data_IF_733421832255
#
_entry.id   IF_733421832255
#
_cell.length_a   1.000
_cell.length_b   1.000
_cell.length_c   1.000
_cell.angle_alpha   90.00
_cell.angle_beta   90.00
_cell.angle_gamma   90.00
#
_symmetry.space_group_name_H-M   'P 1'
#
loop_
_entity.id
_entity.type
_entity.pdbx_description
1 polymer ?
#
# COMPACT_ATOMS: atom_id res chain seq x y z
N UNK A 1 -51.08 -5.38 1.45
CA UNK A 1 -50.62 -4.48 1.85
C UNK A 1 -49.31 -4.53 1.01
N UNK A 2 -48.84 -4.57 0.04
CA UNK A 2 -47.45 -5.01 -0.20
C UNK A 2 -46.90 -3.68 0.21
N UNK A 3 -45.20 -4.01 1.08
CA UNK A 3 -44.57 -2.97 1.16
C UNK A 3 -43.56 -2.29 0.40
N UNK A 4 -43.89 -1.01 -0.13
CA UNK A 4 -43.35 -0.43 -1.49
C UNK A 4 -42.02 -0.67 -1.26
N UNK A 5 -41.21 -1.05 -2.14
CA UNK A 5 -39.70 -1.15 -1.86
C UNK A 5 -38.90 0.05 -1.95
N UNK A 6 -38.62 0.47 -1.35
CA UNK A 6 -37.60 1.68 -1.55
C UNK A 6 -36.50 1.72 -2.14
N UNK A 7 -36.44 2.59 -2.87
CA UNK A 7 -35.27 2.44 -4.45
C UNK A 7 -33.93 2.64 -3.36
N UNK A 8 -33.14 2.03 -3.56
CA UNK A 8 -31.74 1.88 -3.48
C UNK A 8 -31.11 3.09 -3.95
N UNK A 9 -30.42 4.04 -2.88
CA UNK A 9 -30.02 5.36 -3.37
C UNK A 9 -28.44 4.76 -4.06
N UNK A 10 -28.18 4.82 -6.00
CA UNK A 10 -27.32 4.63 -6.31
C UNK A 10 -26.22 5.29 -5.99
N UNK A 11 -25.02 5.02 -4.79
CA UNK A 11 -24.26 6.16 -4.73
C UNK A 11 -22.72 6.27 -6.11
N UNK A 12 -22.52 7.02 -6.44
CA UNK A 12 -22.07 7.28 -7.36
C UNK A 12 -20.35 8.07 -7.04
N UNK A 13 -19.23 7.70 -7.34
CA UNK A 13 -18.52 8.22 -7.25
C UNK A 13 -17.48 9.11 -8.52
N UNK A 14 -17.50 10.40 -8.55
CA UNK A 14 -17.22 11.79 -9.09
C UNK A 14 -15.90 11.64 -9.64
N UNK A 15 -14.85 11.56 -10.06
CA UNK A 15 -13.55 12.37 -9.79
C UNK A 15 -12.99 13.51 -10.57
N UNK A 16 -13.22 14.54 -9.81
CA UNK A 16 -13.10 15.61 -10.37
C UNK A 16 -11.52 16.60 -10.50
N UNK A 17 -10.77 16.40 -9.54
CA UNK A 17 -9.03 16.35 -9.52
C UNK A 17 -8.33 15.85 -10.11
N UNK A 18 -7.21 15.72 -10.88
CA UNK A 18 -6.46 15.47 -11.87
C UNK A 18 -5.38 15.95 -11.69
N UNK A 19 -4.98 16.61 -11.28
CA UNK A 19 -3.94 18.10 -11.08
C UNK A 19 -2.69 16.91 -10.47
N UNK A 20 -2.70 15.99 -9.89
CA UNK A 20 -1.71 15.10 -9.21
C UNK A 20 -1.64 13.58 -10.52
N UNK A 21 -2.55 13.62 -11.31
CA UNK A 21 -2.27 12.18 -12.69
C UNK A 21 -1.04 12.30 -12.49
N UNK A 22 -0.35 10.99 -12.65
CA UNK A 22 1.06 10.96 -13.75
C UNK A 22 0.57 9.75 -14.37
N UNK A 23 1.35 9.79 -15.57
CA UNK A 23 1.72 8.17 -15.88
C UNK A 23 2.44 7.20 -15.45
N UNK A 24 2.44 6.12 -15.17
CA UNK A 24 3.64 5.27 -14.50
C UNK A 24 3.99 4.51 -15.88
N UNK A 25 5.17 4.26 -15.79
CA UNK A 25 6.12 3.70 -16.82
C UNK A 25 6.26 2.02 -16.42
N UNK A 26 6.15 1.17 -16.99
CA UNK A 26 6.09 0.05 -17.05
C UNK A 26 6.51 -0.87 -15.92
N UNK A 27 7.86 0.08 -15.61
CA UNK A 27 9.04 -0.44 -14.60
C UNK A 27 8.49 -0.18 -13.50
N UNK A 28 8.19 1.57 -12.98
CA UNK A 28 7.67 1.91 -11.94
C UNK A 28 6.63 1.09 -11.52
N UNK A 29 5.72 0.80 -12.34
CA UNK A 29 3.78 0.22 -11.98
C UNK A 29 4.77 -1.26 -11.34
N UNK A 30 5.51 -2.04 -12.29
CA UNK A 30 6.01 -3.24 -11.58
C UNK A 30 6.65 -3.32 -10.37
N UNK A 31 7.64 -2.20 -10.53
CA UNK A 31 8.24 -2.85 -8.89
C UNK A 31 7.74 -2.20 -7.48
N UNK A 32 6.76 -1.33 -7.97
CA UNK A 32 6.03 -0.45 -6.92
C UNK A 32 4.35 -1.68 -6.36
N UNK A 33 3.87 -2.51 -7.33
CA UNK A 33 2.95 -3.09 -7.35
C UNK A 33 3.35 -4.47 -6.62
N UNK A 34 4.85 -5.10 -7.15
CA UNK A 34 5.43 -6.26 -6.32
C UNK A 34 5.65 -5.66 -4.86
N UNK A 35 6.46 -4.74 -4.49
CA UNK A 35 6.62 -3.89 -3.34
C UNK A 35 5.54 -4.55 -2.68
N UNK A 36 3.91 -3.63 -3.10
CA UNK A 36 2.69 -3.64 -2.13
C UNK A 36 2.31 -5.24 -1.69
N UNK A 37 2.72 -6.24 -2.74
CA UNK A 37 2.34 -7.84 -2.64
C UNK A 37 3.41 -8.29 -1.89
N UNK A 38 4.85 -7.48 -2.05
CA UNK A 38 5.24 -8.14 -0.63
C UNK A 38 5.10 -8.09 1.01
N UNK A 39 4.12 -6.80 1.00
CA UNK A 39 3.89 -6.53 2.40
C UNK A 39 2.71 -7.21 2.40
N UNK A 40 1.83 -7.61 1.62
CA UNK A 40 0.93 -8.74 1.90
C UNK A 40 1.21 -10.39 2.17
N UNK A 41 2.20 -10.26 1.54
CA UNK A 41 2.99 -11.68 1.90
C UNK A 41 4.41 -11.40 2.98
N UNK A 42 4.15 -10.60 3.89
CA UNK A 42 5.24 -10.46 5.01
C UNK A 42 6.75 -10.65 4.32
N UNK A 43 6.95 -10.68 2.82
CA UNK A 43 7.67 -10.98 2.86
C UNK A 43 9.20 -9.64 2.57
N UNK A 44 9.70 -9.53 3.56
CA UNK A 44 10.97 -8.42 4.02
C UNK A 44 11.73 -8.16 2.94
N UNK A 45 12.53 -9.44 2.84
CA UNK A 45 13.84 -9.78 1.38
C UNK A 45 12.95 -9.23 0.65
N UNK A 46 12.33 -9.81 0.23
CA UNK A 46 11.91 -9.02 -1.56
C UNK A 46 11.61 -7.74 -1.79
N UNK A 47 10.55 -7.07 -0.57
CA UNK A 47 10.09 -5.91 -0.56
C UNK A 47 11.89 -4.99 -0.26
N UNK A 48 12.63 -5.43 0.47
CA UNK A 48 13.76 -4.56 0.00
C UNK A 48 14.43 -4.70 -1.00
N UNK A 49 14.37 -5.40 -1.68
CA UNK A 49 14.97 -5.57 -3.21
C UNK A 49 14.56 -4.71 -4.02
N UNK A 50 13.27 -4.85 -4.29
CA UNK A 50 12.37 -3.90 -4.84
C UNK A 50 12.43 -2.29 -4.29
N UNK A 51 12.86 -1.76 -3.25
CA UNK A 51 13.00 -0.77 -2.81
C UNK A 51 14.06 -0.31 -3.15
N UNK A 52 15.17 -1.25 -3.13
CA UNK A 52 16.92 -0.86 -3.33
C UNK A 52 17.05 -0.57 -5.42
N UNK A 53 15.61 -1.16 -6.24
CA UNK A 53 15.38 -0.87 -7.43
C UNK A 53 14.32 0.29 -7.59
N UNK A 54 14.14 1.14 -6.86
CA UNK A 54 13.63 2.55 -7.01
C UNK A 54 14.12 3.53 -7.40
N UNK A 55 15.74 3.19 -7.38
CA UNK A 55 16.26 4.80 -8.12
C UNK A 55 17.50 3.99 -8.65
N UNK A 56 18.03 4.05 -10.10
CA UNK A 56 18.97 4.22 -10.55
C UNK A 56 20.22 4.42 -10.32
N UNK A 57 20.79 5.23 -9.33
CA UNK A 57 21.48 5.93 -8.65
C UNK A 57 21.39 5.59 -6.93
N UNK A 58 21.03 4.57 -6.85
CA UNK A 58 21.44 3.99 -5.35
C UNK A 58 22.77 4.56 -4.85
N UNK A 59 22.23 4.94 -3.20
CA UNK A 59 23.25 5.54 -2.53
C UNK A 59 23.30 5.10 -1.10
N UNK A 60 22.24 3.80 -1.23
CA UNK A 60 22.28 2.96 0.43
C UNK A 60 23.56 2.21 0.72
N UNK A 61 24.70 2.70 1.61
CA UNK A 61 26.23 2.13 2.03
C UNK A 61 26.21 0.57 2.31
N UNK A 62 24.75 0.17 3.27
CA UNK A 62 25.04 -1.08 3.34
C UNK A 62 23.49 -2.01 3.55
N UNK A 63 23.37 -2.28 1.47
CA UNK A 63 21.92 -3.02 1.65
C UNK A 63 21.65 -3.88 1.86
N UNK A 64 22.77 -4.64 2.69
CA UNK A 64 22.35 -6.14 3.53
C UNK A 64 21.87 -5.92 5.04
N UNK A 65 22.22 -4.61 5.48
CA UNK A 65 21.74 -4.21 6.81
C UNK A 65 20.06 -3.53 6.38
N UNK A 66 20.12 -2.74 5.60
CA UNK A 66 18.72 -2.11 5.69
C UNK A 66 17.97 -3.71 4.95
N UNK A 67 17.99 -4.84 4.40
CA UNK A 67 17.80 -6.01 4.00
C UNK A 67 17.08 -6.66 5.55
N UNK A 68 17.65 -6.59 6.18
CA UNK A 68 17.26 -7.01 7.44
C UNK A 68 16.59 -6.40 8.39
N UNK A 69 16.79 -5.20 8.51
CA UNK A 69 16.28 -4.42 9.12
C UNK A 69 14.62 -4.43 8.24
N UNK A 70 14.47 -4.28 7.13
CA UNK A 70 12.76 -4.63 6.28
C UNK A 70 12.54 -6.05 6.84
N UNK A 71 13.44 -6.94 6.63
CA UNK A 71 12.94 -8.55 7.27
C UNK A 71 12.28 -8.54 8.85
N UNK A 72 12.79 -7.40 9.80
CA UNK A 72 13.02 -7.70 11.04
C UNK A 72 11.43 -6.70 11.04
N UNK A 73 10.95 -5.64 10.57
CA UNK A 73 9.86 -4.78 10.34
C UNK A 73 9.02 -5.64 9.40
N UNK A 74 8.83 -6.57 8.86
CA UNK A 74 7.70 -7.33 7.95
C UNK A 74 7.18 -8.31 8.94
N UNK A 75 8.07 -9.23 9.88
CA UNK A 75 8.13 -10.10 10.65
C UNK A 75 7.23 -9.28 11.59
N UNK A 76 7.34 -8.61 12.52
CA UNK A 76 6.56 -7.70 12.89
C UNK A 76 5.08 -7.06 12.55
N UNK A 77 4.93 -6.87 11.65
CA UNK A 77 4.03 -6.08 11.16
C UNK A 77 2.94 -6.43 9.86
N UNK A 78 3.73 -7.26 9.08
CA UNK A 78 3.54 -7.52 7.82
C UNK A 78 2.56 -9.37 8.04
N UNK A 79 1.07 -9.20 8.74
CA UNK A 79 1.05 -10.41 8.81
C UNK A 79 -0.72 -10.47 8.62
N UNK A 80 -1.01 -10.94 7.23
CA UNK A 80 -2.27 -10.88 6.59
C UNK A 80 -2.98 -11.55 7.84
N UNK A 81 -2.86 -12.71 8.29
CA UNK A 81 -3.33 -13.77 9.08
C UNK A 81 -3.83 -13.26 10.43
N UNK A 82 -3.22 -11.62 10.95
CA UNK A 82 -3.80 -11.40 12.24
C UNK A 82 -5.29 -10.90 11.95
N UNK A 83 -5.46 -11.13 12.97
CA UNK A 83 -7.41 -10.59 13.32
C UNK A 83 -7.45 -9.03 12.93
N UNK A 84 -6.58 -8.34 13.29
CA UNK A 84 -6.54 -6.53 13.04
C UNK A 84 -6.40 -6.51 11.50
N UNK A 85 -5.45 -7.45 10.66
CA UNK A 85 -5.23 -7.34 9.10
C UNK A 85 -3.40 -6.38 9.32
N UNK A 86 -3.19 -6.36 8.44
CA UNK A 86 -2.20 -5.42 8.32
C UNK A 86 -1.84 -3.91 8.27
N UNK A 87 -1.40 -3.29 9.17
CA UNK A 87 -1.61 -1.64 9.32
C UNK A 87 -1.01 -1.24 8.20
N UNK A 88 -1.14 -0.66 7.15
CA UNK A 88 -0.44 -0.26 5.74
C UNK A 88 0.04 1.49 5.68
N UNK A 89 -0.65 2.46 6.80
CA UNK A 89 -0.21 3.12 6.58
C UNK A 89 1.11 3.05 7.67
N UNK A 90 0.92 2.21 9.35
CA UNK A 90 2.45 2.10 9.86
C UNK A 90 3.37 1.56 9.02
N UNK A 91 3.23 0.41 8.48
CA UNK A 91 4.08 -0.09 7.46
C UNK A 91 4.93 0.79 5.95
N UNK A 92 4.09 1.85 5.44
CA UNK A 92 4.62 2.14 5.05
C UNK A 92 5.32 3.21 5.28
N UNK A 93 4.99 3.78 6.57
CA UNK A 93 5.61 5.24 6.96
C UNK A 93 7.14 4.61 7.93
N UNK A 94 6.87 3.36 8.41
CA UNK A 94 8.06 2.59 8.71
C UNK A 94 8.99 2.30 7.66
N UNK A 95 8.46 1.89 6.98
CA UNK A 95 9.24 1.33 5.44
C UNK A 95 10.15 2.55 5.20
N UNK A 96 8.96 4.32 4.71
CA UNK A 96 10.20 4.83 4.18
C UNK A 96 11.08 5.54 5.15
N UNK A 97 10.71 5.57 6.53
CA UNK A 97 11.67 5.81 7.41
C UNK A 97 12.87 5.14 7.31
N UNK A 98 13.02 3.49 7.07
CA UNK A 98 13.99 3.08 7.43
C UNK A 98 14.79 3.56 6.03
N UNK A 99 14.37 3.34 5.07
CA UNK A 99 14.86 3.82 3.71
C UNK A 99 15.41 5.06 3.93
N UNK A 100 15.14 5.86 4.90
CA UNK A 100 15.85 7.53 4.99
C UNK A 100 17.00 7.20 5.75
N UNK A 101 16.80 6.16 6.78
CA UNK A 101 18.25 6.10 7.53
C UNK A 101 18.82 5.47 6.93
N UNK A 102 19.06 4.18 6.24
CA UNK A 102 19.79 3.55 5.16
C UNK A 102 20.75 4.20 3.85
N UNK A 103 19.68 5.83 4.11
CA UNK A 103 20.07 6.48 2.62
C UNK A 103 20.06 5.94 1.69
N UNK A 104 18.49 4.88 1.48
CA UNK A 104 18.21 4.37 -0.10
C UNK A 104 17.51 5.46 -0.89
N UNK A 105 18.34 5.66 -1.85
CA UNK A 105 17.89 6.54 -3.02
C UNK A 105 16.38 5.85 -3.36
N UNK A 106 15.14 7.12 -3.64
CA UNK A 106 13.76 6.66 -4.16
C UNK A 106 13.62 7.39 -5.10
N UNK A 107 13.62 7.21 -6.54
CA UNK A 107 13.30 8.27 -7.46
C UNK A 107 11.61 8.72 -7.20
N UNK A 108 11.67 9.86 -7.84
CA UNK A 108 10.61 11.12 -7.17
C UNK A 108 9.13 10.28 -7.71
N UNK A 109 9.15 9.79 -8.77
CA UNK A 109 7.57 8.52 -8.94
C UNK A 109 7.39 7.87 -7.82
N UNK A 110 8.27 6.86 -7.33
CA UNK A 110 7.89 5.85 -6.61
C UNK A 110 7.40 6.66 -4.85
N UNK A 111 8.23 8.11 -4.82
CA UNK A 111 7.78 8.73 -3.42
C UNK A 111 6.46 9.15 -3.58
N UNK A 112 6.41 9.78 -4.38
CA UNK A 112 5.07 9.89 -4.87
C UNK A 112 3.73 9.00 -4.71
N UNK A 113 4.04 7.71 -5.51
CA UNK A 113 3.00 6.79 -5.04
C UNK A 113 2.89 6.43 -3.88
N UNK A 114 4.05 5.98 -2.86
CA UNK A 114 4.11 5.77 -1.87
C UNK A 114 3.76 6.98 -1.20
N UNK A 115 3.50 7.75 -0.95
CA UNK A 115 2.31 9.06 -0.64
C UNK A 115 1.43 9.39 -0.65
N UNK A 116 1.27 8.77 -1.79
CA UNK A 116 -0.46 8.65 -2.28
C UNK A 116 -1.07 7.55 -2.12
N UNK A 117 -0.03 6.48 -1.70
CA UNK A 117 -1.17 4.87 -0.51
C UNK A 117 -1.04 5.81 0.78
N UNK A 118 -0.46 6.64 1.21
CA UNK A 118 -0.56 6.73 3.37
C UNK A 118 -1.53 7.89 2.76
N UNK A 119 -2.33 8.41 1.70
CA UNK A 119 -2.71 9.50 1.68
C UNK A 119 -4.29 8.93 1.70
N UNK A 120 -4.59 8.09 0.61
CA UNK A 120 -5.53 7.02 0.37
C UNK A 120 -5.92 5.97 2.10
N UNK A 121 -4.89 5.74 2.66
CA UNK A 121 -5.57 5.05 3.67
C UNK A 121 -5.53 5.84 4.81
N UNK A 122 -5.18 7.17 4.84
CA UNK A 122 -5.51 8.54 6.09
C UNK A 122 -6.75 8.79 5.63
N UNK A 123 -7.18 8.40 4.61
CA UNK A 123 -8.73 9.18 4.18
C UNK A 123 -9.58 7.98 4.56
N UNK A 124 -9.24 7.17 4.16
CA UNK A 124 -9.82 5.90 4.28
C UNK A 124 -10.20 5.59 5.58
N UNK A 125 -9.54 5.53 6.26
CA UNK A 125 -9.77 5.57 7.71
C UNK A 125 -10.41 6.43 8.37
N UNK A 126 -10.18 7.85 7.94
CA UNK A 126 -11.10 9.10 8.72
C UNK A 126 -12.71 9.03 8.11
N UNK A 127 -13.21 8.35 6.59
CA UNK A 127 -14.01 8.32 6.55
C UNK A 127 -14.54 6.99 7.35
N UNK A 128 -14.69 5.82 7.54
CA UNK A 128 -14.94 4.65 7.94
C UNK A 128 -13.78 3.70 8.42
N UNK A 129 -13.43 3.53 9.74
CA UNK A 129 -12.39 3.08 10.55
C UNK A 129 -12.20 1.53 10.12
N UNK A 130 -13.39 0.70 9.68
CA UNK A 130 -13.53 -0.08 9.64
C UNK A 130 -13.56 -0.64 7.94
N UNK A 131 -13.16 0.39 7.18
CA UNK A 131 -12.87 0.11 5.61
C UNK A 131 -11.34 0.13 5.73
N UNK A 132 -11.45 -1.67 6.04
CA UNK A 132 -9.77 -1.67 6.15
C UNK A 132 -9.01 -1.80 4.66
N UNK A 133 -7.61 -1.25 4.77
CA UNK A 133 -6.59 -1.19 3.56
C UNK A 133 -6.57 -2.34 2.74
N UNK A 134 -6.51 -3.47 3.86
CA UNK A 134 -6.69 -5.29 3.87
C UNK A 134 -7.55 -5.31 2.22
N UNK A 135 -9.20 -5.02 2.06
CA UNK A 135 -10.19 -5.04 0.99
C UNK A 135 -9.07 -4.42 -0.21
N UNK A 136 -8.91 -3.39 -0.32
CA UNK A 136 -8.43 -3.31 -1.23
C UNK A 136 -6.96 -4.00 -2.03
N UNK A 137 -6.16 -4.57 -1.16
CA UNK A 137 -5.05 -5.41 -1.19
C UNK A 137 -5.60 -6.88 -1.81
N UNK A 138 -6.55 -6.91 -0.98
CA UNK A 138 -7.38 -8.61 -1.22
C UNK A 138 -8.25 -8.45 -2.59
N UNK A 139 -8.58 -7.23 -2.89
CA UNK A 139 -9.16 -7.09 -4.40
C UNK A 139 -7.83 -7.54 -5.43
N UNK A 140 -6.96 -6.40 -5.31
CA UNK A 140 -5.64 -6.75 -6.18
C UNK A 140 -5.59 -7.82 -6.40
N UNK A 141 -5.66 -8.81 -5.04
CA UNK A 141 -4.69 -10.10 -5.04
C UNK A 141 -5.63 -11.14 -5.56
N UNK A 142 -7.06 -11.11 -5.37
CA UNK A 142 -7.83 -12.70 -5.48
C UNK A 142 -9.21 -11.54 -6.50
N UNK A 143 -9.08 -10.30 -6.58
CA UNK A 143 -10.38 -10.28 -7.60
C UNK A 143 -11.87 -9.88 -7.00
N UNK A 144 -11.68 -10.13 -5.70
CA UNK A 144 -12.65 -10.44 -4.88
C UNK A 144 -12.47 -9.61 -3.47
N UNK A 145 -13.77 -8.97 -3.67
CA UNK A 145 -13.94 -7.62 -2.48
C UNK A 145 -14.35 -8.80 -1.14
N UNK A 146 -12.81 -8.71 0.13
CA UNK A 146 -13.18 -9.58 1.29
C UNK A 146 -13.56 -8.94 2.20
N UNK A 147 -15.05 -9.09 2.43
CA UNK A 147 -15.74 -8.13 3.35
C UNK A 147 -16.93 -7.20 3.00
N UNK A 148 -18.42 -7.98 3.16
CA UNK A 148 -19.47 -6.86 2.46
C UNK A 148 -19.47 -5.68 3.00
N UNK A 149 -18.78 -4.58 2.66
CA UNK A 149 -19.00 -3.51 2.83
C UNK A 149 -20.06 -2.30 3.35
N UNK A 150 -21.33 -3.46 3.01
CA UNK A 150 -22.39 -2.54 3.75
C UNK A 150 -23.04 -3.95 4.12
N UNK A 151 -23.71 -3.95 5.28
CA UNK A 151 -24.80 -5.13 5.49
C UNK A 151 -25.46 -4.30 6.88
#
# INVERSE_FOLDING_TARGET
MAAAATPALRAQLVLLDFGLAEELSPRVRHHFISFLNCIAAGNGLRAAQHLLMWSTQQRCPAPLAFTRAMEELFAVHCNIHQAAGIDLDLVMKAVLRLACMHAVAIDSAYASLAVSVCVLVGLATAMDPQVTTPCMLAYSLTGQVVGRLYS
#
